data_IF_780748710713
#
_entry.id   IF_780748710713
#
_cell.length_a   1.000
_cell.length_b   1.000
_cell.length_c   1.000
_cell.angle_alpha   90.00
_cell.angle_beta   90.00
_cell.angle_gamma   90.00
#
_symmetry.space_group_name_H-M   'P 1'
#
loop_
_entity.id
_entity.type
_entity.pdbx_description
1 polymer ?
#
# COMPACT_ATOMS: atom_id res chain seq x y z
N UNK A 1 -24.35 26.95 -10.49
CA UNK A 1 -23.51 26.19 -9.50
C UNK A 1 -23.71 24.37 -9.63
N UNK A 2 -22.77 24.01 -10.76
CA UNK A 2 -21.70 24.67 -11.69
C UNK A 2 -21.50 23.18 -12.22
N UNK A 3 -22.12 22.73 -13.54
CA UNK A 3 -21.85 21.42 -14.52
C UNK A 3 -20.12 20.46 -14.56
N UNK A 4 -19.81 22.01 -14.71
CA UNK A 4 -18.07 21.78 -15.05
C UNK A 4 -17.52 21.02 -13.51
N UNK A 5 -17.97 21.56 -12.77
CA UNK A 5 -17.18 21.35 -11.62
C UNK A 5 -17.74 19.99 -11.13
N UNK A 6 -19.03 19.50 -11.96
CA UNK A 6 -19.33 18.29 -11.24
C UNK A 6 -18.96 17.32 -12.37
N UNK A 7 -18.56 17.28 -13.39
CA UNK A 7 -18.20 16.77 -14.87
C UNK A 7 -16.48 16.35 -14.41
N UNK A 8 -15.81 17.81 -14.49
CA UNK A 8 -14.55 17.58 -13.18
C UNK A 8 -14.35 16.41 -12.50
N UNK A 9 -14.69 17.00 -11.32
CA UNK A 9 -15.51 15.65 -10.13
C UNK A 9 -15.81 14.54 -10.20
N UNK A 10 -16.55 14.16 -11.66
CA UNK A 10 -17.04 12.46 -12.01
C UNK A 10 -15.38 12.12 -12.93
N UNK A 11 -14.52 13.10 -13.75
CA UNK A 11 -13.76 12.55 -14.35
C UNK A 11 -12.55 11.77 -13.33
N UNK A 12 -12.22 12.71 -12.42
CA UNK A 12 -11.49 12.73 -11.05
C UNK A 12 -11.41 11.41 -10.53
N UNK A 13 -12.70 10.70 -10.66
CA UNK A 13 -13.15 10.00 -10.03
C UNK A 13 -12.93 8.95 -10.52
N UNK A 14 -13.20 8.75 -11.54
CA UNK A 14 -12.98 7.06 -12.92
C UNK A 14 -11.38 7.10 -13.19
N UNK A 15 -10.99 8.57 -13.16
CA UNK A 15 -9.27 8.55 -13.39
C UNK A 15 -8.83 7.64 -12.36
N UNK A 16 -9.24 8.21 -10.95
CA UNK A 16 -8.55 7.67 -9.94
C UNK A 16 -8.25 5.99 -9.66
N UNK A 17 -10.32 5.85 -10.16
CA UNK A 17 -10.04 4.43 -9.90
C UNK A 17 -9.47 3.38 -10.53
N UNK A 18 -9.30 3.91 -12.09
CA UNK A 18 -8.18 3.39 -12.83
C UNK A 18 -7.01 3.00 -12.84
N UNK A 19 -6.59 4.30 -12.55
CA UNK A 19 -5.27 4.54 -12.14
C UNK A 19 -4.46 3.08 -10.97
N UNK A 20 -5.48 3.15 -9.95
CA UNK A 20 -5.73 2.45 -8.50
C UNK A 20 -5.47 1.02 -9.21
N UNK A 21 -6.55 0.60 -9.94
CA UNK A 21 -6.65 -0.64 -10.05
C UNK A 21 -5.28 -1.56 -10.74
N UNK A 22 -4.91 -0.85 -11.56
CA UNK A 22 -4.16 -0.73 -12.65
C UNK A 22 -2.58 -0.67 -11.74
N UNK A 23 -2.43 -0.14 -11.52
CA UNK A 23 -1.41 0.15 -10.01
C UNK A 23 -1.32 -1.23 -9.46
N UNK A 24 -2.41 -1.32 -8.56
CA UNK A 24 -2.34 -2.56 -7.66
C UNK A 24 -1.89 -3.41 -8.25
N UNK A 25 -2.63 -4.28 -9.29
CA UNK A 25 -2.01 -5.26 -10.07
C UNK A 25 -1.11 -5.30 -10.64
N UNK A 26 -0.49 -4.35 -11.10
CA UNK A 26 0.64 -4.48 -11.87
C UNK A 26 2.21 -4.69 -10.89
N UNK A 27 1.55 -3.99 -9.66
CA UNK A 27 2.44 -3.85 -8.11
C UNK A 27 2.83 -5.22 -7.97
N UNK A 28 1.66 -6.25 -7.95
CA UNK A 28 1.61 -7.80 -7.46
C UNK A 28 2.15 -8.38 -8.53
N UNK A 29 1.99 -8.51 -9.68
CA UNK A 29 2.21 -9.05 -11.09
C UNK A 29 3.82 -9.20 -11.09
N UNK A 30 4.03 -7.30 -11.21
CA UNK A 30 5.63 -7.21 -11.40
C UNK A 30 6.41 -7.35 -9.91
N UNK A 31 6.16 -7.64 -8.99
CA UNK A 31 6.70 -7.83 -7.84
C UNK A 31 7.07 -9.37 -7.72
N UNK A 32 6.23 -10.35 -8.39
CA UNK A 32 6.31 -12.00 -8.36
C UNK A 32 6.94 -11.90 -9.54
N UNK A 33 6.76 -11.57 -10.77
CA UNK A 33 7.87 -11.64 -11.88
C UNK A 33 9.46 -11.38 -11.31
N UNK A 34 9.66 -10.22 -11.08
CA UNK A 34 10.88 -9.92 -11.13
C UNK A 34 11.76 -11.10 -9.63
N UNK A 35 11.00 -11.77 -9.15
CA UNK A 35 11.59 -12.83 -8.26
C UNK A 35 11.35 -13.84 -8.72
N UNK A 36 10.57 -14.26 -9.61
CA UNK A 36 10.60 -15.55 -10.49
C UNK A 36 11.34 -15.80 -11.31
N UNK A 37 11.79 -14.67 -11.90
CA UNK A 37 12.52 -14.56 -13.61
C UNK A 37 13.45 -15.15 -13.52
N UNK A 38 14.67 -15.80 -14.39
CA UNK A 38 15.67 -16.39 -14.85
C UNK A 38 16.61 -15.30 -14.78
N UNK A 39 17.88 -15.82 -14.31
CA UNK A 39 18.87 -14.99 -14.19
C UNK A 39 19.53 -14.00 -12.91
N UNK A 40 20.35 -13.34 -12.58
CA UNK A 40 20.40 -12.63 -11.48
C UNK A 40 19.61 -12.25 -10.25
N UNK A 41 19.42 -12.06 -9.00
CA UNK A 41 18.37 -12.06 -8.64
C UNK A 41 18.84 -10.58 -7.77
N UNK A 42 18.00 -9.57 -8.09
CA UNK A 42 18.57 -8.21 -7.39
C UNK A 42 18.00 -8.39 -6.10
N UNK A 43 18.65 -7.27 -4.81
CA UNK A 43 18.56 -7.30 -3.50
C UNK A 43 17.60 -6.75 -3.49
N UNK A 44 16.43 -7.29 -2.60
CA UNK A 44 15.13 -6.57 -2.39
C UNK A 44 15.22 -5.44 -1.66
N UNK A 45 16.18 -5.49 -0.32
CA UNK A 45 16.34 -4.47 0.06
C UNK A 45 16.90 -2.84 -0.71
N UNK A 46 17.71 -3.27 -1.54
CA UNK A 46 18.47 -1.44 -2.77
C UNK A 46 17.20 -1.88 -2.83
N UNK A 47 16.42 -1.79 -3.46
CA UNK A 47 15.09 -1.64 -4.42
C UNK A 47 14.13 -0.93 -3.39
N UNK A 48 13.82 -1.03 -2.50
CA UNK A 48 13.34 -0.61 -1.51
C UNK A 48 13.87 0.78 -1.27
N UNK A 49 15.21 1.04 -1.01
CA UNK A 49 15.55 2.31 -0.61
C UNK A 49 15.49 3.20 -1.84
N UNK A 50 15.70 2.78 -2.99
CA UNK A 50 15.67 3.71 -4.11
C UNK A 50 13.92 3.63 -4.70
N UNK A 51 13.03 3.13 -3.86
CA UNK A 51 12.02 3.38 -4.01
C UNK A 51 11.59 4.53 -3.53
N UNK A 52 12.20 4.47 -2.05
CA UNK A 52 12.26 5.50 -1.12
C UNK A 52 12.93 7.27 -1.93
N UNK A 53 14.00 7.03 -2.90
CA UNK A 53 14.77 7.87 -2.98
C UNK A 53 13.56 8.61 -4.38
N UNK A 54 13.15 7.78 -5.01
CA UNK A 54 12.21 8.12 -5.70
C UNK A 54 11.18 8.91 -5.42
N UNK A 55 10.18 8.60 -4.40
CA UNK A 55 9.10 9.01 -3.42
C UNK A 55 9.77 10.37 -3.27
N UNK A 56 10.76 10.73 -2.59
CA UNK A 56 11.58 12.00 -1.75
C UNK A 56 11.54 12.95 -2.83
N UNK A 57 12.04 12.65 -4.08
CA UNK A 57 12.41 13.32 -5.29
C UNK A 57 10.98 13.84 -5.84
N UNK A 58 10.41 13.14 -5.84
CA UNK A 58 8.67 13.35 -6.24
C UNK A 58 8.16 14.17 -5.23
N UNK A 59 7.91 13.89 -4.43
CA UNK A 59 7.58 14.83 -2.94
C UNK A 59 7.95 16.22 -2.84
N UNK A 60 9.84 15.85 -2.97
CA UNK A 60 10.33 17.77 -2.92
C UNK A 60 9.86 18.50 -4.46
N UNK A 61 9.88 17.64 -5.77
CA UNK A 61 8.90 18.75 -6.36
C UNK A 61 7.95 18.92 -6.20
N UNK A 62 6.42 18.08 -5.83
CA UNK A 62 5.40 18.47 -5.08
C UNK A 62 4.73 19.49 -4.33
N UNK A 63 5.66 19.44 -2.94
CA UNK A 63 6.10 20.76 -2.56
C UNK A 63 6.37 22.53 -2.82
N UNK A 64 7.74 21.86 -3.47
CA UNK A 64 7.93 22.96 -4.86
C UNK A 64 6.85 23.60 -5.69
N UNK A 65 5.86 23.16 -6.40
CA UNK A 65 5.03 23.47 -6.83
C UNK A 65 4.08 24.23 -5.87
N UNK A 66 3.88 23.34 -4.92
CA UNK A 66 2.48 23.80 -3.64
C UNK A 66 2.86 25.07 -3.33
N UNK A 67 4.52 25.34 -2.83
CA UNK A 67 5.03 26.78 -2.31
C UNK A 67 5.18 27.72 -3.49
N UNK A 68 5.34 27.25 -4.38
CA UNK A 68 5.26 28.46 -5.91
C UNK A 68 6.25 29.45 -5.75
N UNK A 69 7.25 28.98 -4.60
CA UNK A 69 8.69 29.67 -5.14
C UNK A 69 10.22 29.47 -4.30
N UNK A 70 11.11 29.51 -4.62
CA UNK A 70 11.98 28.64 -3.91
C UNK A 70 12.41 29.23 -2.04
N UNK A 71 12.31 30.29 -2.47
CA UNK A 71 12.54 31.18 -0.81
C UNK A 71 11.39 30.11 0.19
N UNK A 72 10.11 30.22 -0.56
CA UNK A 72 9.10 29.89 0.55
C UNK A 72 9.25 28.21 0.86
N UNK A 73 9.97 27.78 -0.29
CA UNK A 73 10.22 26.03 -0.51
C UNK A 73 11.24 25.74 0.72
N UNK A 74 12.68 26.54 0.77
CA UNK A 74 13.52 26.22 1.63
C UNK A 74 12.99 26.38 2.83
N UNK A 75 12.39 27.58 3.04
CA UNK A 75 11.58 28.06 4.55
C UNK A 75 10.67 26.88 4.89
N UNK A 76 10.00 26.48 4.09
CA UNK A 76 9.23 25.24 4.70
C UNK A 76 9.80 23.59 5.04
N UNK A 77 11.00 23.54 4.35
CA UNK A 77 11.50 22.45 4.38
C UNK A 77 12.31 22.66 6.03
N UNK A 78 12.90 23.62 5.97
CA UNK A 78 13.57 24.01 6.94
C UNK A 78 12.79 24.03 8.41
N UNK A 79 11.48 24.63 8.06
CA UNK A 79 10.76 24.74 9.55
C UNK A 79 10.54 23.50 9.79
N UNK A 80 9.76 22.79 9.10
CA UNK A 80 8.90 21.23 9.09
C UNK A 80 10.22 20.64 9.56
N UNK A 81 11.27 20.49 8.61
CA UNK A 81 11.88 19.16 8.84
C UNK A 81 12.93 19.92 10.22
N UNK A 82 13.45 20.72 10.18
CA UNK A 82 14.85 20.96 11.17
C UNK A 82 14.35 21.34 12.12
N UNK A 83 13.36 22.92 12.37
CA UNK A 83 12.80 23.24 13.51
C UNK A 83 12.02 22.68 14.36
N UNK A 84 11.18 21.45 13.78
CA UNK A 84 10.13 20.92 14.69
C UNK A 84 10.63 19.14 14.72
N UNK A 85 12.09 19.08 15.51
CA UNK A 85 13.00 17.59 15.87
C UNK A 85 11.80 16.63 16.60
N UNK A 86 10.90 16.93 16.99
CA UNK A 86 9.88 16.07 17.91
C UNK A 86 8.71 15.57 16.77
N UNK A 87 8.31 16.12 15.71
CA UNK A 87 7.39 16.03 15.04
C UNK A 87 7.98 15.26 13.80
N UNK A 88 9.12 15.54 13.67
CA UNK A 88 10.36 14.89 13.35
C UNK A 88 10.00 13.46 12.67
N UNK A 89 10.80 13.06 14.74
CA UNK A 89 11.18 11.80 15.51
C UNK A 89 9.82 10.92 15.53
N UNK A 90 8.74 11.62 15.52
CA UNK A 90 7.42 10.91 15.58
C UNK A 90 7.35 10.35 14.29
N UNK A 91 7.46 10.63 13.40
CA UNK A 91 7.56 10.27 11.61
C UNK A 91 8.40 9.20 11.79
N UNK A 92 9.96 8.84 12.68
CA UNK A 92 10.55 7.81 12.30
C UNK A 92 9.80 6.46 12.43
N UNK A 93 8.78 6.46 13.40
CA UNK A 93 8.09 5.24 13.55
C UNK A 93 7.64 4.54 12.63
N UNK A 94 6.73 4.82 11.37
CA UNK A 94 5.87 4.92 10.80
C UNK A 94 7.01 4.81 9.45
N UNK A 95 8.26 5.65 9.18
CA UNK A 95 9.50 5.14 8.27
C UNK A 95 10.13 3.68 8.50
N UNK A 96 10.59 3.31 9.51
CA UNK A 96 10.96 2.66 9.50
C UNK A 96 10.41 0.94 9.47
N UNK A 97 9.08 1.72 9.90
CA UNK A 97 7.61 0.04 9.70
C UNK A 97 7.74 -0.35 8.51
N UNK A 98 7.78 1.27 7.63
CA UNK A 98 7.41 0.77 5.86
C UNK A 98 8.55 0.39 5.59
N UNK A 99 9.30 0.37 5.79
CA UNK A 99 11.04 -0.01 5.23
C UNK A 99 10.80 -1.84 5.67
N UNK A 100 10.66 -1.88 6.66
CA UNK A 100 10.59 -3.38 6.92
C UNK A 100 9.27 -4.07 6.24
N UNK A 101 8.19 -3.74 5.92
CA UNK A 101 7.42 -3.97 5.76
C UNK A 101 7.09 -4.10 3.70
N UNK A 102 8.35 -3.22 3.63
CA UNK A 102 8.15 -3.16 1.83
C UNK A 102 9.17 -4.43 1.54
N UNK A 103 10.50 -4.49 2.56
CA UNK A 103 11.02 -5.80 2.71
C UNK A 103 10.04 -6.85 2.07
N UNK A 104 9.27 -7.39 3.58
CA UNK A 104 8.43 -8.87 3.65
C UNK A 104 7.87 -8.82 2.12
N UNK A 105 6.88 -7.44 1.93
CA UNK A 105 6.63 -8.03 0.47
C UNK A 105 7.12 -7.79 -0.35
N UNK A 106 8.55 -8.35 -0.35
CA UNK A 106 9.26 -8.77 -1.38
C UNK A 106 9.66 -10.50 -1.19
N UNK A 107 9.87 -10.35 0.13
CA UNK A 107 9.62 -12.07 0.45
C UNK A 107 8.66 -12.99 0.63
N UNK A 108 7.72 -12.14 0.92
CA UNK A 108 6.10 -12.78 0.14
C UNK A 108 5.64 -13.38 -1.58
N UNK A 109 6.44 -12.19 -1.70
CA UNK A 109 6.15 -11.96 -3.48
C UNK A 109 7.20 -13.39 -4.11
N UNK A 110 8.36 -13.74 -3.45
CA UNK A 110 9.29 -14.66 -3.66
C UNK A 110 8.59 -15.93 -3.37
N UNK A 111 7.72 -16.30 -2.36
CA UNK A 111 7.29 -17.51 -1.84
C UNK A 111 6.29 -17.93 -2.19
N UNK A 112 5.13 -17.23 -2.40
CA UNK A 112 3.53 -16.92 -2.38
C UNK A 112 3.19 -16.32 -4.06
N UNK A 113 2.34 -17.08 -5.00
CA UNK A 113 2.00 -16.66 -6.34
C UNK A 113 1.79 -15.35 -6.17
N UNK A 114 1.29 -14.51 -7.72
CA UNK A 114 1.01 -13.39 -7.60
C UNK A 114 -0.68 -13.24 -6.89
N UNK A 115 -1.80 -14.09 -7.11
CA UNK A 115 -2.93 -14.28 -7.22
C UNK A 115 -3.17 -14.17 -5.62
N UNK A 116 -2.38 -15.45 -4.80
CA UNK A 116 -2.52 -15.15 -3.33
C UNK A 116 -2.23 -14.55 -2.46
N UNK A 117 -0.76 -13.96 -2.74
CA UNK A 117 -0.28 -12.40 -2.41
C UNK A 117 -0.93 -11.85 -2.29
N UNK A 118 -1.91 -11.06 -3.65
CA UNK A 118 -3.04 -10.02 -3.48
C UNK A 118 -3.70 -10.40 -2.53
N UNK A 119 -4.83 -11.50 -2.55
CA UNK A 119 -6.21 -11.68 -2.02
C UNK A 119 -5.86 -11.67 -0.49
N UNK A 120 -4.41 -12.08 0.10
CA UNK A 120 -3.83 -12.30 1.53
C UNK A 120 -3.37 -10.61 1.61
N UNK A 121 -2.62 -9.91 0.89
CA UNK A 121 -2.41 -8.74 1.72
C UNK A 121 -3.51 -7.85 1.76
N UNK A 122 -4.68 -8.54 1.65
CA UNK A 122 -6.15 -7.96 1.89
C UNK A 122 -6.23 -7.63 3.67
N UNK A 123 -5.42 -8.96 4.23
CA UNK A 123 -5.59 -8.98 6.05
C UNK A 123 -4.94 -7.41 6.03
N UNK A 124 -4.50 -6.80 5.57
CA UNK A 124 -4.09 -5.03 5.68
C UNK A 124 -5.83 -4.65 6.20
N UNK A 125 -6.50 -5.11 5.99
CA UNK A 125 -8.49 -4.55 6.25
C UNK A 125 -8.24 -4.56 7.76
N UNK A 126 -8.18 -6.15 7.99
CA UNK A 126 -8.33 -6.65 9.44
C UNK A 126 -7.01 -6.03 10.63
N UNK A 127 -6.11 -5.78 10.50
CA UNK A 127 -4.72 -5.42 11.03
C UNK A 127 -5.68 -3.29 11.52
N UNK A 128 -5.81 -3.15 10.09
CA UNK A 128 -5.71 -1.39 9.77
C UNK A 128 -6.97 -1.23 10.65
N UNK A 129 -8.30 -2.04 10.66
CA UNK A 129 -9.14 -1.83 11.47
C UNK A 129 -8.92 -1.93 13.16
N UNK A 130 -8.04 -3.01 13.50
CA UNK A 130 -7.74 -3.18 14.83
C UNK A 130 -7.11 -1.98 15.64
N UNK A 131 -6.14 -1.71 14.75
CA UNK A 131 -5.58 -0.45 15.18
C UNK A 131 -6.35 0.72 15.41
N UNK A 132 -6.98 0.96 14.18
CA UNK A 132 -8.13 2.03 14.37
C UNK A 132 -9.02 2.06 15.58
N UNK A 133 -9.44 0.67 16.04
CA UNK A 133 -10.08 0.84 17.13
C UNK A 133 -9.72 0.91 18.48
N UNK A 134 -8.09 0.55 18.41
CA UNK A 134 -7.41 0.20 19.74
C UNK A 134 -6.85 1.73 19.44
N UNK A 135 -5.95 2.58 18.83
CA UNK A 135 -4.97 3.51 18.81
C UNK A 135 -6.11 4.61 18.71
N UNK A 136 -6.86 4.93 17.70
CA UNK A 136 -8.09 6.16 17.23
C UNK A 136 -9.21 5.80 17.90
N UNK A 137 -9.61 5.11 18.69
CA UNK A 137 -10.82 4.62 19.13
C UNK A 137 -12.14 5.05 18.72
N UNK A 138 -11.73 4.57 17.48
CA UNK A 138 -13.01 4.76 16.05
C UNK A 138 -13.76 3.32 16.51
N UNK A 139 -15.29 3.63 16.68
CA UNK A 139 -16.47 3.04 16.20
C UNK A 139 -16.71 2.19 15.07
N UNK A 140 -16.73 0.67 15.51
CA UNK A 140 -16.65 0.07 14.05
C UNK A 140 -18.35 -0.85 14.34
N UNK A 141 -19.34 -0.62 12.92
CA UNK A 141 -20.30 -0.97 12.82
C UNK A 141 -20.35 -2.48 12.80
N UNK A 142 -21.43 -3.12 13.54
CA UNK A 142 -21.63 -4.22 13.51
C UNK A 142 -21.62 -5.09 12.08
N UNK A 143 -21.91 -4.83 11.07
CA UNK A 143 -21.59 -4.82 9.29
C UNK A 143 -20.18 -5.06 9.16
N UNK A 144 -19.02 -4.10 9.50
CA UNK A 144 -18.20 -4.08 9.42
C UNK A 144 -17.40 -5.15 10.16
N UNK A 145 -17.58 -5.38 11.46
CA UNK A 145 -16.80 -6.79 12.34
C UNK A 145 -17.70 -7.89 11.75
N UNK A 146 -19.05 -7.89 10.83
CA UNK A 146 -19.21 -9.18 10.17
C UNK A 146 -18.08 -9.36 8.74
N UNK A 147 -17.84 -8.26 7.98
CA UNK A 147 -16.60 -8.22 6.87
C UNK A 147 -15.43 -8.54 7.53
N UNK A 148 -15.31 -8.04 8.63
CA UNK A 148 -13.88 -8.41 8.68
C UNK A 148 -13.78 -10.25 9.09
N UNK A 149 -14.57 -10.80 9.55
CA UNK A 149 -14.85 -12.07 9.71
C UNK A 149 -14.82 -12.83 8.52
N UNK A 150 -15.80 -12.36 7.46
CA UNK A 150 -16.20 -12.50 6.36
C UNK A 150 -14.43 -12.79 5.39
N UNK A 151 -13.65 -11.49 5.66
CA UNK A 151 -12.11 -11.66 5.20
C UNK A 151 -11.50 -12.64 5.72
N UNK A 152 -11.19 -12.70 6.98
CA UNK A 152 -10.47 -13.76 7.12
C UNK A 152 -10.70 -15.05 7.00
N UNK A 153 -12.01 -15.74 6.63
CA UNK A 153 -12.60 -16.91 5.95
C UNK A 153 -12.00 -16.79 4.35
N UNK A 154 -12.33 -15.50 4.04
CA UNK A 154 -11.99 -15.80 2.51
C UNK A 154 -10.41 -16.20 2.04
N UNK A 155 -9.65 -15.13 3.16
CA UNK A 155 -8.19 -15.42 3.05
C UNK A 155 -7.24 -17.02 3.39
N UNK A 156 -8.58 -17.93 4.40
CA UNK A 156 -8.04 -18.33 4.92
C UNK A 156 -8.51 -20.23 3.70
N UNK A 157 -9.52 -19.68 2.85
CA UNK A 157 -10.19 -20.76 2.01
C UNK A 157 -8.66 -20.68 0.81
N UNK A 158 -8.14 -19.40 0.70
CA UNK A 158 -7.59 -18.94 -0.54
C UNK A 158 -5.95 -19.97 -0.04
N UNK A 159 -5.50 -19.56 1.20
CA UNK A 159 -4.59 -20.28 1.36
C UNK A 159 -4.10 -21.62 1.59
N UNK A 160 -5.70 -22.19 1.80
CA UNK A 160 -6.00 -23.95 1.50
C UNK A 160 -5.33 -24.31 0.15
N UNK A 161 -6.34 -23.66 -0.32
CA UNK A 161 -6.31 -23.93 -2.14
C UNK A 161 -5.23 -24.11 -2.93
N UNK A 162 -3.97 -23.66 -2.04
CA UNK A 162 -2.88 -23.23 -2.90
C UNK A 162 -1.51 -24.47 -1.88
N UNK A 163 -1.92 -25.20 -1.01
CA UNK A 163 -1.07 -26.12 -0.07
C UNK A 163 -0.67 -27.30 -1.10
N UNK A 164 -1.19 -27.43 -2.52
CA UNK A 164 -0.60 -27.94 -3.43
C UNK A 164 0.82 -27.84 -4.60
N UNK A 165 1.83 -28.23 -4.01
CA UNK A 165 3.31 -27.90 -4.57
C UNK A 165 3.74 -27.82 -6.25
N UNK A 166 2.94 -26.33 -6.64
CA UNK A 166 3.28 -27.10 -8.46
C UNK A 166 4.75 -25.89 -8.37
N UNK A 167 5.77 -27.12 -8.69
CA UNK A 167 7.38 -26.91 -9.09
C UNK A 167 7.43 -25.53 -9.95
N UNK A 168 8.32 -24.14 -9.99
CA UNK A 168 8.12 -23.31 -10.35
C UNK A 168 9.39 -23.35 -11.71
N UNK A 169 9.37 -22.97 -12.62
CA UNK A 169 10.00 -23.63 -13.70
C UNK A 169 11.60 -22.95 -13.53
N UNK A 170 12.04 -22.19 -12.59
CA UNK A 170 13.16 -21.31 -12.29
C UNK A 170 14.26 -21.94 -11.41
N UNK A 171 13.47 -23.17 -10.96
CA UNK A 171 14.00 -23.69 -9.88
C UNK A 171 14.38 -23.13 -8.28
N UNK A 172 13.63 -21.88 -8.19
CA UNK A 172 13.48 -21.10 -7.23
C UNK A 172 12.51 -22.12 -6.09
N UNK A 173 13.41 -22.42 -4.73
CA UNK A 173 12.49 -23.18 -3.79
C UNK A 173 11.77 -21.96 -3.24
N UNK A 174 10.51 -22.29 -3.17
CA UNK A 174 9.41 -21.53 -2.34
C UNK A 174 8.79 -22.29 -1.33
N UNK A 175 8.89 -21.58 -0.58
CA UNK A 175 7.98 -21.66 1.17
C UNK A 175 6.85 -20.76 1.60
N UNK A 176 6.01 -21.49 0.96
CA UNK A 176 4.35 -21.44 1.32
C UNK A 176 4.21 -20.91 2.72
N UNK A 177 4.80 -21.13 3.69
CA UNK A 177 4.76 -20.51 5.45
C UNK A 177 5.17 -19.35 5.83
N UNK A 178 6.68 -19.06 4.46
CA UNK A 178 7.64 -18.07 4.94
C UNK A 178 6.57 -17.02 4.02
N UNK A 179 6.42 -17.55 3.00
CA UNK A 179 5.56 -16.24 2.05
C UNK A 179 4.44 -15.71 2.85
N UNK A 180 3.65 -16.93 3.98
CA UNK A 180 2.20 -16.30 4.17
C UNK A 180 2.83 -15.36 5.55
N UNK A 181 3.27 -15.78 6.30
CA UNK A 181 4.11 -15.13 7.47
C UNK A 181 4.49 -14.02 7.14
N UNK A 182 5.25 -13.60 6.10
CA UNK A 182 5.83 -12.52 5.74
C UNK A 182 4.47 -11.72 4.71
N UNK A 183 3.51 -12.10 4.27
CA UNK A 183 2.45 -11.02 4.21
C UNK A 183 1.74 -10.68 5.64
N UNK A 184 1.55 -11.53 6.27
CA UNK A 184 0.65 -11.31 7.64
C UNK A 184 1.59 -10.10 8.40
N UNK A 185 2.77 -10.28 8.95
CA UNK A 185 3.80 -9.90 9.23
C UNK A 185 3.58 -8.25 8.63
N UNK A 186 4.03 -8.04 7.28
CA UNK A 186 3.76 -7.10 5.96
C UNK A 186 2.23 -6.37 6.85
N UNK A 187 0.89 -7.20 6.94
CA UNK A 187 0.05 -6.31 7.09
C UNK A 187 -0.28 -6.10 8.43
N UNK A 188 0.28 -6.92 9.34
CA UNK A 188 0.54 -5.60 10.41
C UNK A 188 1.21 -4.29 10.78
N UNK A 189 2.29 -4.38 10.29
CA UNK A 189 3.46 -3.03 9.92
C UNK A 189 2.19 -2.32 8.88
N UNK A 190 1.57 -2.48 8.20
CA UNK A 190 0.98 -1.65 7.44
C UNK A 190 -0.02 -1.09 8.11
N UNK A 191 -0.86 -1.99 8.98
CA UNK A 191 -2.10 -1.08 9.38
C UNK A 191 -1.66 -0.33 11.08
N UNK A 192 -0.49 -0.83 11.77
CA UNK A 192 0.04 0.17 12.64
C UNK A 192 0.88 1.28 12.29
N UNK A 193 1.65 1.31 11.25
CA UNK A 193 2.03 2.53 10.68
C UNK A 193 1.04 3.55 9.71
N UNK A 194 -0.28 2.69 8.73
CA UNK A 194 -0.78 3.82 8.57
C UNK A 194 -1.79 4.54 10.00
N UNK A 195 -2.27 3.52 10.54
CA UNK A 195 -2.92 4.04 11.58
C UNK A 195 -2.38 5.24 12.53
N UNK A 196 -1.00 5.21 12.54
CA UNK A 196 0.09 5.74 13.22
C UNK A 196 0.11 7.44 12.22
N UNK A 197 0.21 7.17 11.30
CA UNK A 197 0.66 8.41 10.35
C UNK A 197 -0.82 8.88 10.22
N UNK A 198 -1.68 7.99 10.01
CA UNK A 198 -3.10 8.90 9.85
C UNK A 198 -2.81 9.90 11.51
N UNK A 199 -2.73 9.55 12.37
CA UNK A 199 -3.24 10.38 13.90
C UNK A 199 -1.94 11.57 13.95
N UNK A 200 -1.10 11.66 13.09
CA UNK A 200 0.34 12.44 12.80
C UNK A 200 -0.31 13.47 12.05
N UNK A 201 -1.32 12.82 11.05
CA UNK A 201 -1.63 13.87 9.64
C UNK A 201 -2.37 15.01 10.40
N UNK A 202 -3.70 14.38 10.78
CA UNK A 202 -4.79 14.63 11.42
C UNK A 202 -4.36 15.69 12.50
N UNK A 203 -3.34 15.94 13.05
CA UNK A 203 -2.64 16.43 14.54
C UNK A 203 -2.00 17.99 13.76
N UNK A 204 -2.14 18.18 12.29
CA UNK A 204 -1.17 19.43 12.09
C UNK A 204 -1.64 19.58 10.29
N UNK A 205 -1.55 20.78 10.46
CA UNK A 205 -1.71 21.47 8.84
C UNK A 205 -0.88 21.50 7.92
N UNK A 206 0.24 20.15 8.17
CA UNK A 206 1.14 20.30 7.42
C UNK A 206 1.16 19.45 6.08
N UNK A 207 1.20 19.71 4.72
CA UNK A 207 0.85 18.88 3.54
C UNK A 207 1.36 17.55 3.56
N UNK A 208 0.29 16.70 2.86
CA UNK A 208 0.59 15.57 2.65
C UNK A 208 1.71 15.26 2.26
N UNK A 209 2.40 15.91 1.10
CA UNK A 209 3.81 15.94 0.11
C UNK A 209 4.73 16.32 1.07
N UNK A 210 4.64 17.22 1.99
CA UNK A 210 5.86 17.33 3.53
C UNK A 210 5.77 16.46 4.10
N UNK A 211 4.48 16.16 4.35
CA UNK A 211 4.89 14.56 5.39
C UNK A 211 5.59 13.50 4.68
N UNK A 212 5.38 13.00 3.33
CA UNK A 212 5.65 12.32 2.54
C UNK A 212 7.38 12.12 2.13
N UNK A 213 7.60 13.78 2.79
CA UNK A 213 9.42 14.07 2.01
C UNK A 213 9.76 13.69 4.03
N UNK A 214 8.85 14.01 4.78
CA UNK A 214 9.73 13.71 6.21
C UNK A 214 9.68 12.00 6.24
N UNK A 215 8.86 11.46 5.98
CA UNK A 215 8.91 9.96 5.52
C UNK A 215 10.34 9.27 4.85
N UNK A 216 10.32 9.99 3.87
CA UNK A 216 11.40 9.81 2.75
C UNK A 216 12.68 10.00 3.16
N UNK A 217 12.88 10.84 3.65
CA UNK A 217 14.45 11.56 3.99
C UNK A 217 14.62 10.49 5.47
N UNK A 218 13.88 10.10 6.44
CA UNK A 218 13.91 9.50 7.81
C UNK A 218 14.58 8.20 7.09
N UNK A 219 13.61 7.77 5.77
CA UNK A 219 13.12 5.96 5.88
C UNK A 219 14.66 5.55 4.56
N UNK A 220 15.57 6.77 3.96
CA UNK A 220 16.24 6.41 3.56
C UNK A 220 17.53 6.17 4.18
N UNK A 221 18.29 6.71 5.25
CA UNK A 221 19.10 6.57 6.09
C UNK A 221 18.88 4.81 6.71
N UNK A 222 17.71 4.59 7.16
CA UNK A 222 17.46 3.27 7.80
C UNK A 222 17.49 2.03 6.87
N UNK A 223 16.48 2.46 5.58
CA UNK A 223 16.75 1.58 4.33
C UNK A 223 18.33 1.41 3.99
N UNK A 224 19.29 1.78 3.77
CA UNK A 224 20.41 2.26 3.80
C UNK A 224 21.14 1.51 4.57
N UNK A 225 20.62 1.57 5.97
CA UNK A 225 21.63 1.00 7.35
C UNK A 225 21.05 -0.79 7.32
N UNK A 226 19.63 -0.88 7.04
CA UNK A 226 19.65 -2.40 6.59
C UNK A 226 20.02 -2.70 5.88
N UNK A 227 20.41 -2.44 4.32
CA UNK A 227 20.62 -3.19 3.34
C UNK A 227 21.92 -3.32 3.44
N UNK A 228 23.33 -2.67 4.19
CA UNK A 228 24.30 -2.92 4.58
C UNK A 228 24.58 -4.39 5.58
N UNK A 229 23.14 -3.79 6.36
CA UNK A 229 23.19 -5.26 7.65
C UNK A 229 23.35 -6.34 7.41
N UNK A 230 21.80 -6.23 6.08
CA UNK A 230 21.48 -7.48 5.64
C UNK A 230 22.69 -8.36 4.36
N UNK A 231 22.79 -7.46 3.00
CA UNK A 231 23.48 -7.77 2.32
C UNK A 231 24.81 -6.80 1.84
N UNK A 232 25.73 -6.67 2.85
CA UNK A 232 26.67 -6.17 2.76
C UNK A 232 27.66 -6.75 2.23
N UNK A 233 27.52 -8.00 2.61
CA UNK A 233 28.61 -8.55 1.75
C UNK A 233 28.61 -9.02 0.23
N UNK A 234 26.95 -9.16 -0.31
CA UNK A 234 26.75 -9.31 -1.76
C UNK A 234 27.16 -7.99 -2.52
N UNK A 235 27.08 -6.58 -1.57
CA UNK A 235 26.88 -5.20 -2.11
C UNK A 235 28.19 -5.23 -2.24
N UNK A 236 29.18 -5.57 -0.94
CA UNK A 236 30.78 -5.05 -1.09
C UNK A 236 31.09 -5.90 -2.63
N UNK A 237 30.68 -7.39 -2.91
CA UNK A 237 31.37 -8.09 -3.34
C UNK A 237 31.15 -7.55 -5.13
N UNK A 238 29.25 -7.21 -4.90
CA UNK A 238 28.92 -6.98 -6.64
C UNK A 238 28.19 -5.85 -6.81
N UNK A 239 28.44 -5.13 -5.98
CA UNK A 239 27.88 -3.63 -6.24
C UNK A 239 25.94 -3.38 -5.51
N UNK A 240 25.48 -2.31 -5.14
CA UNK A 240 24.60 -2.08 -4.87
C UNK A 240 22.98 -2.52 -5.94
N UNK A 241 23.75 -2.02 -6.88
CA UNK A 241 22.99 -2.36 -7.78
C UNK A 241 23.08 -3.90 -8.83
N UNK A 242 23.53 -4.65 -8.69
CA UNK A 242 23.70 -6.06 -8.89
C UNK A 242 22.68 -6.50 -8.76
N UNK A 243 22.37 -7.41 -10.38
CA UNK A 243 20.86 -7.69 -10.31
C UNK A 243 19.78 -6.54 -11.26
N UNK A 244 20.01 -5.14 -11.20
CA UNK A 244 19.03 -4.18 -11.89
C UNK A 244 19.22 -4.36 -13.30
N UNK A 245 17.82 -4.49 -13.98
CA UNK A 245 17.93 -4.12 -15.30
C UNK A 245 16.71 -3.18 -15.09
N UNK A 246 16.37 -3.00 -16.52
CA UNK A 246 15.31 -1.54 -17.24
C UNK A 246 13.75 -2.06 -16.46
N UNK A 247 13.29 -3.56 -16.45
CA UNK A 247 12.36 -4.16 -15.61
C UNK A 247 12.45 -3.70 -14.04
N UNK A 248 13.58 -3.63 -13.34
CA UNK A 248 13.72 -3.27 -11.77
C UNK A 248 13.27 -1.58 -12.02
N UNK A 249 14.31 -1.19 -12.85
CA UNK A 249 14.51 0.01 -12.57
C UNK A 249 12.75 0.53 -12.85
N UNK A 250 12.06 -0.07 -13.73
CA UNK A 250 10.09 0.20 -13.85
C UNK A 250 9.48 -0.02 -12.71
N UNK A 251 9.88 -1.06 -12.00
CA UNK A 251 9.25 -1.68 -10.48
C UNK A 251 9.64 -0.81 -9.94
N UNK A 252 10.61 -0.08 -9.48
CA UNK A 252 11.09 0.42 -8.47
C UNK A 252 10.18 2.16 -8.45
N UNK A 253 10.29 2.42 -9.73
CA UNK A 253 9.31 3.49 -9.94
C UNK A 253 8.08 2.89 -9.76
N UNK A 254 7.34 2.17 -10.04
CA UNK A 254 5.75 1.85 -10.00
C UNK A 254 5.59 1.51 -8.39
N UNK A 255 6.45 0.78 -7.52
CA UNK A 255 6.73 1.09 -5.97
C UNK A 255 6.19 2.17 -5.76
N UNK A 256 7.16 2.78 -6.17
CA UNK A 256 7.40 4.29 -5.62
C UNK A 256 6.26 5.53 -5.90
N UNK A 257 5.54 5.59 -7.41
CA UNK A 257 3.92 5.54 -7.85
C UNK A 257 3.05 5.44 -7.20
N UNK A 258 2.97 4.14 -6.45
CA UNK A 258 2.25 3.11 -6.06
C UNK A 258 1.67 4.02 -4.35
N UNK A 259 2.81 4.39 -3.63
CA UNK A 259 2.46 5.21 -2.45
C UNK A 259 1.93 6.76 -2.27
N UNK A 260 2.29 7.33 -3.84
CA UNK A 260 1.48 8.26 -3.44
C UNK A 260 0.59 8.34 -3.98
N UNK A 261 0.29 7.74 -5.42
CA UNK A 261 -1.08 7.15 -5.98
C UNK A 261 -2.38 7.13 -4.77
N UNK A 262 -1.95 6.37 -3.81
CA UNK A 262 -2.63 5.91 -2.98
C UNK A 262 -2.81 7.56 -1.68
N UNK A 263 -2.14 8.11 -1.47
CA UNK A 263 -1.64 9.15 -0.71
C UNK A 263 -3.10 9.86 -1.52
N UNK A 264 -3.13 10.53 -2.87
CA UNK A 264 -3.56 11.00 -3.44
C UNK A 264 -5.32 10.21 -3.84
N UNK A 265 -5.55 9.30 -3.55
CA UNK A 265 -6.82 8.57 -4.10
C UNK A 265 -6.88 8.38 -2.28
N UNK A 266 -6.86 8.76 -1.51
CA UNK A 266 -6.92 9.02 -0.12
C UNK A 266 -7.57 10.34 0.27
N UNK A 267 -7.44 11.42 -0.33
CA UNK A 267 -7.76 12.52 -0.39
C UNK A 267 -8.99 12.59 -1.65
N UNK A 268 -9.23 11.57 -2.75
CA UNK A 268 -10.29 12.64 -3.37
C UNK A 268 -11.10 11.20 -4.20
N UNK A 269 -11.06 10.39 -3.44
CA UNK A 269 -11.87 8.73 -3.64
C UNK A 269 -12.66 8.33 -2.36
N UNK A 270 -13.85 7.97 -2.54
CA UNK A 270 -15.07 7.73 -1.41
C UNK A 270 -13.94 5.62 -1.49
N UNK A 271 -14.21 5.60 0.35
CA UNK A 271 -14.00 4.08 0.33
C UNK A 271 -14.49 2.93 -0.38
N UNK A 272 -16.23 3.14 -1.00
CA UNK A 272 -16.53 2.41 -1.76
C UNK A 272 -15.70 2.46 -3.53
N UNK A 273 -15.26 3.43 -3.91
CA UNK A 273 -14.59 3.61 -5.12
C UNK A 273 -12.88 3.26 -5.21
N UNK A 274 -12.32 2.72 -3.76
CA UNK A 274 -11.28 2.21 -3.28
C UNK A 274 -11.34 0.98 -3.26
N UNK A 275 -12.60 0.35 -3.12
CA UNK A 275 -12.95 -1.07 -2.71
C UNK A 275 -13.55 -1.81 -4.23
N UNK A 276 -14.20 -1.18 -5.26
CA UNK A 276 -14.31 -1.38 -6.62
C UNK A 276 -12.82 -1.47 -6.84
N UNK A 277 -11.72 -0.85 -7.00
CA UNK A 277 -10.68 -0.79 -7.66
C UNK A 277 -9.82 -1.45 -6.94
N UNK A 278 -9.40 -2.16 -5.67
CA UNK A 278 -9.23 -3.68 -5.12
C UNK A 278 -9.86 -4.81 -5.97
N UNK A 279 -10.56 -4.78 -5.78
CA UNK A 279 -11.57 -6.14 -6.30
C UNK A 279 -11.15 -6.59 -7.47
N UNK A 280 -11.45 -5.25 -8.25
CA UNK A 280 -10.63 -5.55 -9.73
C UNK A 280 -9.43 -5.98 -10.42
N UNK A 281 -8.87 -5.18 -9.47
CA UNK A 281 -7.25 -5.47 -9.19
C UNK A 281 -6.86 -7.10 -9.06
N UNK A 282 -7.41 -7.35 -7.69
CA UNK A 282 -7.41 -9.11 -7.37
C UNK A 282 -7.79 -9.95 -8.47
N UNK A 283 -9.47 -9.42 -9.19
CA UNK A 283 -9.63 -10.10 -10.83
C UNK A 283 -8.46 -10.34 -11.80
N UNK A 284 -8.06 -9.26 -11.96
CA UNK A 284 -6.96 -8.64 -13.08
C UNK A 284 -5.45 -9.69 -12.64
N UNK A 285 -5.17 -9.24 -11.55
CA UNK A 285 -4.35 -10.21 -11.09
C UNK A 285 -4.29 -11.49 -11.57
N UNK A 286 -5.61 -12.37 -10.94
CA UNK A 286 -6.00 -13.97 -10.92
C UNK A 286 -6.10 -14.10 -12.51
N UNK A 287 -6.46 -13.45 -13.39
CA UNK A 287 -6.50 -13.65 -14.66
C UNK A 287 -4.90 -13.37 -15.28
N UNK A 288 -4.32 -12.15 -15.25
CA UNK A 288 -3.05 -12.44 -15.43
C UNK A 288 -1.89 -13.39 -14.89
N UNK A 289 -2.42 -14.10 -13.76
CA UNK A 289 -1.25 -15.04 -12.93
C UNK A 289 -2.02 -16.47 -13.85
N UNK A 290 -3.15 -16.57 -14.27
CA UNK A 290 -3.27 -17.65 -15.17
C UNK A 290 -2.37 -17.96 -16.00
N UNK A 291 -2.51 -16.82 -16.84
CA UNK A 291 -1.56 -16.52 -18.24
C UNK A 291 -0.03 -16.43 -18.31
N UNK A 292 0.18 -15.75 -17.44
CA UNK A 292 1.66 -15.27 -17.11
C UNK A 292 2.99 -16.39 -16.10
N UNK A 293 1.77 -16.81 -15.15
CA UNK A 293 2.59 -17.84 -14.28
C UNK A 293 1.80 -19.41 -13.80
N UNK A 294 1.47 -19.71 -15.16
CA UNK A 294 0.40 -20.96 -14.94
C UNK A 294 -0.65 -20.81 -13.96
N UNK A 295 -0.74 -20.57 -13.54
CA UNK A 295 -1.80 -20.65 -12.33
C UNK A 295 -2.66 -21.49 -12.47
N UNK A 296 -3.01 -22.62 -11.51
CA UNK A 296 -4.31 -22.82 -11.64
C UNK A 296 -5.69 -22.77 -10.82
N UNK A 297 -6.21 -21.66 -11.51
CA UNK A 297 -7.62 -21.47 -10.79
C UNK A 297 -8.53 -22.87 -10.15
N UNK A 298 -8.46 -23.26 -8.92
CA UNK A 298 -9.52 -23.84 -8.51
C UNK A 298 -10.89 -23.34 -7.61
N UNK A 299 -11.87 -23.88 -7.78
CA UNK A 299 -13.21 -23.80 -7.19
C UNK A 299 -13.03 -23.50 -5.84
N UNK A 300 -12.50 -23.91 -4.53
CA UNK A 300 -12.04 -22.81 -3.17
C UNK A 300 -11.17 -22.08 -3.49
N UNK A 301 -10.17 -21.54 -4.36
CA UNK A 301 -9.66 -20.37 -4.14
C UNK A 301 -10.38 -19.22 -5.23
N UNK A 302 -11.25 -19.72 -5.91
CA UNK A 302 -12.34 -18.55 -6.17
C UNK A 302 -13.48 -18.59 -5.12
N UNK A 303 -13.89 -19.64 -4.58
CA UNK A 303 -14.97 -19.33 -3.33
C UNK A 303 -14.38 -17.77 -2.21
N UNK A 304 -13.14 -18.41 -1.92
CA UNK A 304 -12.52 -17.55 -0.83
C UNK A 304 -11.96 -16.01 -1.70
N UNK A 305 -11.57 -15.88 -2.76
CA UNK A 305 -11.40 -14.53 -3.40
C UNK A 305 -12.82 -13.75 -3.45
N UNK A 306 -14.16 -14.63 -3.92
CA UNK A 306 -15.16 -14.01 -3.66
C UNK A 306 -15.36 -13.37 -2.44
N UNK A 307 -15.02 -13.98 -1.27
CA UNK A 307 -15.78 -13.81 0.03
C UNK A 307 -14.90 -12.80 0.63
N UNK A 308 -13.36 -12.45 0.15
CA UNK A 308 -12.84 -11.00 0.14
C UNK A 308 -13.23 -9.87 -0.66
N UNK A 309 -13.61 -10.10 -1.60
CA UNK A 309 -14.52 -9.17 -2.30
C UNK A 309 -15.56 -8.66 -2.15
N UNK A 310 -16.32 -10.02 -1.04
CA UNK A 310 -17.57 -9.34 -0.58
C UNK A 310 -17.26 -8.44 0.49
N UNK A 311 -16.47 -8.87 1.43
CA UNK A 311 -15.85 -8.18 2.51
C UNK A 311 -15.07 -6.42 2.29
N UNK A 312 -14.32 -6.87 0.95
CA UNK A 312 -14.06 -5.21 1.30
C UNK A 312 -15.34 -4.38 0.92
N UNK A 313 -16.57 -4.73 0.11
CA UNK A 313 -17.44 -4.16 -0.14
C UNK A 313 -18.33 -3.64 1.31
N UNK A 314 -18.45 -4.62 2.03
CA UNK A 314 -19.39 -4.51 3.24
C UNK A 314 -18.74 -3.54 4.51
N UNK A 315 -17.21 -4.04 4.26
CA UNK A 315 -16.23 -3.23 5.30
C UNK A 315 -16.48 -1.40 4.72
N UNK A 316 -16.48 -1.16 3.81
CA UNK A 316 -16.27 0.16 2.88
C UNK A 316 -17.50 1.23 2.63
N UNK A 317 -18.94 0.03 3.06
CA UNK A 317 -20.28 0.73 3.00
C UNK A 317 -20.42 1.58 4.44
N UNK A 318 -20.43 3.04 4.23
CA UNK A 318 -20.62 4.09 5.29
C UNK A 318 -21.87 4.00 4.94
N UNK A 319 -22.93 4.33 5.22
CA UNK A 319 -24.51 4.73 4.73
C UNK A 319 -24.50 6.37 5.14
N UNK A 320 -25.15 7.09 4.31
CA UNK A 320 -24.58 8.90 4.67
C UNK A 320 -25.56 8.86 5.71
N UNK A 321 -25.52 9.67 6.59
CA UNK A 321 -25.99 10.15 7.27
C UNK A 321 -26.87 11.01 7.05
N UNK A 322 -28.40 11.02 7.39
CA UNK A 322 -29.35 12.17 6.81
C UNK A 322 -28.95 12.47 8.17
N UNK A 323 -28.67 13.98 8.22
CA UNK A 323 -28.64 15.25 9.05
C UNK A 323 -29.96 15.53 8.79
N UNK A 324 -30.55 15.47 9.61
CA UNK A 324 -31.82 15.71 10.42
C UNK A 324 -31.58 17.13 10.47
N UNK A 325 -31.74 17.92 9.23
CA UNK A 325 -32.24 19.67 9.94
C UNK A 325 -33.14 20.45 10.47
N UNK A 326 -33.29 19.72 11.96
CA UNK A 326 -33.57 20.96 13.14
C UNK A 326 -33.70 22.29 12.55
N UNK A 327 -34.45 22.43 11.96
CA UNK A 327 -35.00 23.69 11.67
C UNK A 327 -36.38 23.62 11.80
N UNK A 328 -36.22 23.83 13.77
CA UNK A 328 -37.76 24.47 14.62
C UNK A 328 -37.62 25.80 14.37
N UNK A 329 -38.45 26.84 13.76
CA UNK A 329 -39.00 27.94 13.65
C UNK A 329 -39.11 28.09 15.14
N UNK A 330 -38.47 28.29 15.98
CA UNK A 330 -39.00 29.38 17.63
C UNK A 330 -40.04 30.24 17.04
N UNK A 331 -41.11 30.01 16.98
CA UNK A 331 -42.32 31.02 16.60
C UNK A 331 -42.25 31.46 18.38
N UNK A 332 -41.96 32.88 18.08
CA UNK A 332 -41.84 34.03 19.17
C UNK A 332 -43.55 34.39 19.48
N UNK A 333 -43.22 34.68 20.93
CA UNK A 333 -44.67 35.23 22.00
C UNK A 333 -45.91 34.43 22.06
#
# INVERSE_FOLDING_TARGET
MNKNLQKSGQTLKYVSLITLTLQNAMVGLSMRYSRTRAGDMFLSSTAVVMAEVVKLFTCLVLVFIEEGNMEKFYKALHLTIVKQPIDTLKVCVPSLLYIVQNNLLYVSASNLDAATHQVTYQLKILTTAFFAVTILRKSLRTVQWGALVLLVIGVVLVQLAQSIKAPVPSGIEQNHLIGFSAALSACFLSGFAGIYFEKILKGSDISVWMRNVQLSVLSIPFGLGTCFLQDGDIIRKQGFFFGYDLFICYLVVLQAGGGLIVAMVVKYADNILKGFATSLAIIISCIASIYLFDFRLTFQFALGAFLVICSIFLYGHQPKTVSLDKHTPASKV
#
